data_IF_753406734952
#
_entry.id   IF_753406734952
#
_cell.length_a   1.000
_cell.length_b   1.000
_cell.length_c   1.000
_cell.angle_alpha   90.00
_cell.angle_beta   90.00
_cell.angle_gamma   90.00
#
_symmetry.space_group_name_H-M   'P 1'
#
loop_
_entity.id
_entity.type
_entity.pdbx_description
1 polymer ?
#
# COMPACT_ATOMS: atom_id res chain seq x y z
N UNK A 1 9.37 -7.18 -53.09
CA UNK A 1 8.45 -6.29 -53.56
C UNK A 1 7.69 -6.10 -52.19
N UNK A 2 8.03 -5.27 -51.26
CA UNK A 2 6.93 -5.23 -50.02
C UNK A 2 5.23 -4.96 -50.19
N UNK A 3 4.63 -5.85 -50.02
CA UNK A 3 3.10 -5.63 -50.12
C UNK A 3 2.56 -5.20 -49.36
N UNK A 4 1.34 -4.22 -49.51
CA UNK A 4 1.42 -3.29 -48.33
C UNK A 4 0.01 -3.76 -47.80
N UNK A 5 -0.34 -4.64 -47.12
CA UNK A 5 -1.77 -4.75 -46.60
C UNK A 5 -2.70 -3.72 -46.03
N UNK A 6 -3.49 -3.62 -47.30
CA UNK A 6 -4.57 -1.99 -47.47
C UNK A 6 -5.51 -2.41 -46.13
N UNK A 7 -5.81 -1.85 -45.21
CA UNK A 7 -6.43 -1.60 -44.00
C UNK A 7 -8.24 -1.86 -44.42
N UNK A 8 -8.75 -2.42 -45.20
CA UNK A 8 -10.17 -2.54 -45.84
C UNK A 8 -11.06 -1.67 -44.94
N UNK A 9 -10.98 -1.33 -43.63
CA UNK A 9 -11.87 -0.74 -42.85
C UNK A 9 -12.09 0.71 -42.95
N UNK A 10 -10.83 1.31 -42.92
CA UNK A 10 -9.92 2.40 -43.37
C UNK A 10 -10.59 3.38 -44.49
N UNK A 11 -10.60 2.63 -45.67
CA UNK A 11 -11.01 3.06 -47.22
C UNK A 11 -12.43 3.05 -46.80
N UNK A 12 -13.47 1.98 -46.51
CA UNK A 12 -14.86 1.92 -46.95
C UNK A 12 -15.55 3.31 -46.03
N UNK A 13 -14.68 3.95 -44.84
CA UNK A 13 -15.16 4.91 -44.25
C UNK A 13 -14.88 5.83 -44.80
N UNK A 14 -14.19 6.09 -46.25
CA UNK A 14 -13.66 7.55 -46.37
C UNK A 14 -14.31 7.29 -48.02
N UNK A 15 -14.81 5.88 -48.59
CA UNK A 15 -15.60 6.21 -49.96
C UNK A 15 -17.34 6.03 -49.74
N UNK A 16 -17.50 6.13 -48.26
CA UNK A 16 -18.99 5.80 -47.87
C UNK A 16 -19.81 7.21 -48.38
N UNK A 17 -18.95 8.91 -48.73
CA UNK A 17 -19.92 9.93 -48.60
C UNK A 17 -20.32 10.26 -47.37
N UNK A 18 -20.03 9.65 -46.49
CA UNK A 18 -20.91 10.13 -44.86
C UNK A 18 -19.95 11.45 -44.33
N UNK A 19 -20.43 12.08 -44.19
CA UNK A 19 -19.23 13.31 -43.53
C UNK A 19 -18.54 12.82 -42.28
N UNK A 20 -17.13 12.90 -41.63
CA UNK A 20 -16.45 12.55 -40.90
C UNK A 20 -16.61 13.46 -39.63
N UNK A 21 -17.41 12.50 -38.57
CA UNK A 21 -17.55 13.27 -37.33
C UNK A 21 -16.11 13.42 -37.14
N UNK A 22 -15.60 14.35 -36.78
CA UNK A 22 -14.30 14.56 -36.13
C UNK A 22 -14.64 15.50 -34.63
N UNK A 23 -14.29 15.09 -33.31
CA UNK A 23 -14.42 15.43 -31.83
C UNK A 23 -12.91 16.28 -31.50
N UNK A 24 -12.95 17.12 -31.26
CA UNK A 24 -11.45 18.01 -31.25
C UNK A 24 -11.15 17.50 -29.57
N UNK A 25 -10.33 16.59 -29.20
CA UNK A 25 -9.99 16.38 -27.89
C UNK A 25 -9.53 17.56 -27.33
N UNK A 26 -10.46 17.78 -26.06
CA UNK A 26 -10.27 19.21 -25.33
C UNK A 26 -9.27 18.57 -24.12
N UNK A 27 -7.80 19.10 -24.17
CA UNK A 27 -7.25 18.89 -22.99
C UNK A 27 -7.57 19.21 -21.49
N UNK A 28 -7.94 18.49 -21.21
CA UNK A 28 -8.74 18.78 -19.15
C UNK A 28 -7.17 18.65 -18.29
N UNK A 29 -7.28 19.63 -18.10
CA UNK A 29 -6.34 19.73 -16.60
C UNK A 29 -6.33 19.71 -15.11
N UNK A 30 -5.59 19.01 -14.20
CA UNK A 30 -6.33 18.64 -13.25
C UNK A 30 -6.04 20.20 -12.26
N UNK A 31 -7.34 20.04 -11.23
CA UNK A 31 -7.32 21.02 -9.96
C UNK A 31 -6.51 20.49 -9.00
N UNK A 32 -5.94 21.52 -8.48
CA UNK A 32 -4.91 21.37 -7.42
C UNK A 32 -5.90 22.01 -6.33
N UNK A 33 -6.50 21.20 -5.02
CA UNK A 33 -6.93 21.60 -3.62
C UNK A 33 -6.02 21.69 -2.47
N UNK A 34 -5.09 21.05 -2.70
CA UNK A 34 -3.97 21.62 -0.92
C UNK A 34 -4.02 22.93 -1.74
N UNK A 35 -3.27 23.44 -0.58
CA UNK A 35 -2.73 24.63 -0.19
C UNK A 35 -1.90 25.36 -0.21
N UNK A 36 -0.91 24.06 0.15
CA UNK A 36 0.47 24.24 -0.01
C UNK A 36 0.69 24.19 -1.79
N UNK A 37 0.10 23.17 -2.46
CA UNK A 37 0.60 22.72 -3.33
C UNK A 37 0.05 23.98 -5.10
N UNK A 38 -0.73 24.49 -4.35
CA UNK A 38 -1.83 25.50 -5.00
C UNK A 38 -0.79 27.01 -4.71
N UNK A 39 0.05 27.14 -4.20
CA UNK A 39 1.31 28.36 -3.70
C UNK A 39 2.00 27.92 -5.34
N UNK A 40 2.48 26.73 -5.17
CA UNK A 40 3.72 26.77 -6.48
C UNK A 40 3.20 26.05 -8.00
N UNK A 41 1.65 25.92 -8.05
CA UNK A 41 1.13 24.81 -8.90
C UNK A 41 1.39 26.45 -9.94
N UNK A 42 1.35 26.17 -11.56
CA UNK A 42 1.11 27.24 -13.01
C UNK A 42 0.36 26.30 -13.20
N UNK A 43 -1.03 26.85 -13.34
CA UNK A 43 -2.11 26.11 -14.54
C UNK A 43 -1.32 25.93 -15.96
N UNK A 44 -0.96 26.85 -16.15
CA UNK A 44 -0.13 27.04 -17.35
C UNK A 44 0.50 25.97 -18.59
N UNK A 45 1.39 25.28 -17.21
CA UNK A 45 2.09 24.10 -16.99
C UNK A 45 1.45 23.15 -17.57
N UNK A 46 2.10 21.92 -17.70
CA UNK A 46 1.73 20.73 -17.89
C UNK A 46 1.90 20.02 -16.81
N UNK A 47 1.26 19.04 -15.80
CA UNK A 47 1.19 18.28 -14.35
C UNK A 47 3.05 17.72 -14.56
N UNK A 48 3.15 17.26 -15.21
CA UNK A 48 4.40 16.83 -15.50
C UNK A 48 5.54 17.93 -15.19
N UNK A 49 5.76 19.26 -15.52
CA UNK A 49 6.49 20.21 -15.14
C UNK A 49 6.47 20.67 -13.85
N UNK A 50 5.25 20.81 -13.50
CA UNK A 50 4.42 21.46 -12.09
C UNK A 50 5.12 20.32 -11.25
N UNK A 51 4.93 18.64 -10.95
CA UNK A 51 5.73 17.79 -10.36
C UNK A 51 6.92 18.11 -10.20
N UNK A 52 7.89 18.45 -11.57
CA UNK A 52 8.74 17.70 -11.85
C UNK A 52 9.82 19.20 -10.71
N UNK A 53 9.16 20.30 -10.89
CA UNK A 53 9.18 22.10 -9.80
C UNK A 53 9.21 21.52 -8.72
N UNK A 54 8.27 20.86 -8.28
CA UNK A 54 7.93 20.40 -6.39
C UNK A 54 9.28 19.70 -5.93
N UNK A 55 9.63 18.98 -7.32
CA UNK A 55 10.47 17.89 -6.59
C UNK A 55 10.04 16.45 -6.90
N UNK A 56 8.95 16.22 -6.95
CA UNK A 56 7.78 15.29 -7.35
C UNK A 56 7.95 14.52 -8.60
N UNK A 57 7.70 12.91 -8.87
CA UNK A 57 7.85 12.62 -9.99
C UNK A 57 6.07 12.38 -10.40
N UNK A 58 5.90 12.28 -11.64
CA UNK A 58 4.63 12.47 -12.11
C UNK A 58 4.30 11.18 -13.01
N UNK A 59 5.19 10.50 -12.65
CA UNK A 59 4.84 8.75 -13.29
C UNK A 59 5.48 7.93 -12.76
N UNK A 60 5.70 7.40 -11.12
CA UNK A 60 6.04 6.86 -10.18
C UNK A 60 6.34 4.93 -10.75
N UNK A 61 5.26 4.53 -11.22
CA UNK A 61 5.45 2.82 -11.35
C UNK A 61 6.14 2.97 -12.89
N UNK A 62 6.03 4.01 -13.76
CA UNK A 62 7.13 3.71 -14.78
C UNK A 62 8.37 4.34 -15.02
N UNK A 63 9.01 5.16 -13.95
CA UNK A 63 10.43 5.10 -13.74
C UNK A 63 11.03 4.31 -13.19
N UNK A 64 10.03 3.28 -11.69
CA UNK A 64 10.57 2.66 -10.54
C UNK A 64 10.36 0.82 -11.65
N UNK A 65 9.48 0.90 -12.30
CA UNK A 65 9.13 -0.31 -12.71
C UNK A 65 9.41 -0.61 -14.20
N UNK A 66 10.75 -0.18 -14.66
CA UNK A 66 11.27 -0.32 -15.54
C UNK A 66 12.23 -0.95 -15.67
N UNK A 67 12.72 -1.92 -15.38
CA UNK A 67 14.12 -2.93 -15.56
C UNK A 67 15.00 -2.23 -16.39
N UNK A 68 15.85 -1.30 -16.09
CA UNK A 68 17.03 -0.88 -17.38
C UNK A 68 17.39 -1.70 -18.07
N UNK A 69 16.83 -1.54 -19.42
CA UNK A 69 17.97 -2.37 -20.48
C UNK A 69 19.19 -1.38 -20.67
N UNK A 70 19.12 0.00 -20.39
CA UNK A 70 20.60 0.09 -20.71
C UNK A 70 21.74 -0.25 -19.31
N UNK A 71 22.91 -0.51 -19.65
CA UNK A 71 23.95 -0.37 -18.64
C UNK A 71 24.08 0.82 -18.21
N UNK A 72 24.13 1.09 -16.67
CA UNK A 72 24.31 2.28 -16.21
C UNK A 72 25.40 2.81 -16.21
N UNK A 73 25.87 4.00 -16.12
CA UNK A 73 27.25 4.47 -15.79
C UNK A 73 27.94 3.95 -14.45
N UNK A 74 29.19 3.50 -15.47
CA UNK A 74 30.60 2.54 -14.57
C UNK A 74 30.60 3.70 -13.45
N UNK A 75 29.80 3.61 -12.54
CA UNK A 75 30.56 3.77 -10.70
C UNK A 75 31.81 3.78 -10.87
N UNK A 76 32.47 5.08 -10.89
CA UNK A 76 34.10 5.06 -10.13
C UNK A 76 33.77 4.32 -8.38
N UNK A 77 34.60 3.56 -7.98
CA UNK A 77 34.17 2.68 -6.62
C UNK A 77 34.77 3.53 -5.46
N UNK A 78 35.03 4.68 -5.29
CA UNK A 78 35.30 5.51 -4.53
C UNK A 78 34.49 6.52 -3.30
N UNK A 79 33.21 5.90 -3.29
CA UNK A 79 32.63 6.27 -1.95
C UNK A 79 30.75 5.11 -2.35
N UNK A 80 31.57 4.11 -1.54
CA UNK A 80 30.58 3.26 -1.01
C UNK A 80 30.27 3.72 0.43
N UNK A 81 29.23 4.76 0.63
CA UNK A 81 28.88 5.11 1.74
C UNK A 81 28.58 3.84 2.16
N UNK A 82 28.77 3.36 3.41
CA UNK A 82 28.19 1.80 3.97
C UNK A 82 26.45 2.40 4.55
N UNK A 83 25.38 1.92 3.27
CA UNK A 83 23.93 2.10 3.74
C UNK A 83 23.91 1.02 4.86
N UNK A 84 23.87 1.34 6.45
CA UNK A 84 23.80 0.12 7.47
C UNK A 84 22.03 -0.11 6.59
N UNK A 85 21.37 -1.27 6.40
CA UNK A 85 19.89 -1.50 6.21
C UNK A 85 19.24 -1.63 7.05
N UNK A 86 19.13 -0.22 7.45
CA UNK A 86 18.09 0.07 8.85
C UNK A 86 17.19 -1.70 8.91
N UNK A 87 17.56 -2.33 10.18
CA UNK A 87 16.03 -2.92 10.71
C UNK A 87 14.69 -2.57 10.56
N UNK A 88 14.16 -2.68 9.34
CA UNK A 88 12.72 -2.15 8.98
C UNK A 88 11.89 -3.12 10.00
N UNK A 89 11.49 -2.53 11.47
CA UNK A 89 10.52 -3.41 11.93
C UNK A 89 9.52 -3.99 11.85
N UNK A 90 9.48 -5.08 11.94
CA UNK A 90 8.06 -5.58 11.13
C UNK A 90 6.72 -5.35 11.22
N UNK A 91 6.22 -5.54 9.84
CA UNK A 91 5.08 -4.53 9.85
C UNK A 91 3.61 -4.84 10.58
N UNK A 92 4.26 -4.89 12.16
CA UNK A 92 3.28 -4.81 13.24
C UNK A 92 2.73 -3.36 13.71
N UNK A 93 3.55 -2.24 12.63
CA UNK A 93 3.36 -0.85 13.26
C UNK A 93 1.77 -0.88 12.94
N UNK A 94 0.91 -0.50 14.02
CA UNK A 94 -0.77 -0.21 13.93
C UNK A 94 -0.34 1.13 13.52
N UNK A 95 -0.77 1.21 11.44
CA UNK A 95 -1.15 2.02 11.37
C UNK A 95 -2.57 2.72 12.30
N UNK A 96 -1.70 3.64 12.36
CA UNK A 96 -2.79 4.84 13.92
C UNK A 96 -3.65 5.30 12.64
N UNK A 97 -4.46 5.17 12.84
CA UNK A 97 -5.75 5.53 11.87
C UNK A 97 -6.02 7.19 11.88
N UNK A 98 -5.65 8.18 10.99
CA UNK A 98 -5.95 9.02 11.39
C UNK A 98 -7.26 9.77 11.50
N UNK A 99 -7.95 8.79 12.24
CA UNK A 99 -9.30 8.93 13.74
C UNK A 99 -8.81 8.88 14.26
N UNK A 100 -8.65 9.60 15.53
CA UNK A 100 -7.72 9.04 16.97
C UNK A 100 -9.07 8.12 17.51
N UNK A 101 -10.20 8.48 17.04
CA UNK A 101 -11.59 7.95 17.24
C UNK A 101 -12.21 6.46 17.17
N UNK A 102 -11.03 5.95 16.11
CA UNK A 102 -11.11 4.82 15.38
C UNK A 102 -10.33 3.79 16.27
N UNK A 103 -10.19 2.46 16.38
CA UNK A 103 -9.61 1.54 17.61
C UNK A 103 -8.90 0.50 16.33
N UNK A 104 -7.68 0.25 16.20
CA UNK A 104 -7.02 -0.85 15.68
C UNK A 104 -7.39 -1.93 15.48
N UNK A 105 -8.21 -2.46 16.83
CA UNK A 105 -8.80 -3.59 17.24
C UNK A 105 -10.22 -3.35 17.14
N UNK A 106 -11.32 -4.06 17.34
CA UNK A 106 -12.78 -4.59 17.90
C UNK A 106 -12.89 -5.04 19.08
N UNK A 107 -13.79 -4.40 20.03
CA UNK A 107 -13.50 -5.21 21.66
C UNK A 107 -13.82 -6.70 21.73
N UNK A 108 -14.83 -7.16 20.53
CA UNK A 108 -15.24 -8.71 20.25
C UNK A 108 -14.01 -9.12 20.35
N UNK A 109 -13.15 -8.88 19.10
CA UNK A 109 -11.42 -9.44 18.83
C UNK A 109 -10.26 -9.58 19.71
N UNK A 110 -10.99 -8.58 20.60
CA UNK A 110 -9.68 -8.47 21.80
C UNK A 110 -10.35 -9.58 22.86
N UNK A 111 -11.74 -9.59 23.05
CA UNK A 111 -12.02 -10.84 23.79
C UNK A 111 -11.79 -11.80 23.66
N UNK A 112 -12.01 -12.52 22.18
CA UNK A 112 -11.80 -13.47 21.33
C UNK A 112 -10.61 -13.92 21.64
N UNK A 113 -9.42 -12.75 21.39
CA UNK A 113 -7.99 -13.65 21.50
C UNK A 113 -7.28 -13.65 22.59
N UNK A 114 -7.75 -12.55 24.00
CA UNK A 114 -7.59 -13.08 25.54
C UNK A 114 -8.17 -14.08 25.93
N UNK A 115 -9.29 -14.74 25.17
CA UNK A 115 -10.00 -15.96 25.68
C UNK A 115 -8.72 -17.17 25.09
N UNK A 116 -7.92 -16.88 24.11
CA UNK A 116 -7.20 -17.84 23.32
C UNK A 116 -6.28 -18.11 24.25
N UNK A 117 -5.44 -16.61 24.49
CA UNK A 117 -4.17 -16.64 24.92
C UNK A 117 -4.59 -17.13 26.69
N UNK A 118 -5.88 -17.20 27.17
CA UNK A 118 -5.77 -17.25 28.56
C UNK A 118 -5.35 -18.84 29.11
N UNK A 119 -5.84 -19.96 27.50
CA UNK A 119 -5.63 -20.74 28.04
C UNK A 119 -4.41 -21.95 27.13
N UNK A 120 -3.93 -20.90 26.08
CA UNK A 120 -2.32 -21.59 25.16
C UNK A 120 -1.36 -20.72 25.78
N UNK A 121 -1.96 -19.47 26.05
CA UNK A 121 -0.19 -18.45 26.27
C UNK A 121 0.21 -18.02 24.87
N UNK A 122 1.13 -18.23 24.07
CA UNK A 122 1.75 -17.94 22.92
C UNK A 122 1.70 -18.63 21.99
N UNK A 123 1.03 -20.14 22.79
CA UNK A 123 1.16 -21.94 21.75
C UNK A 123 0.39 -21.23 20.20
N UNK A 124 0.74 -20.79 19.18
CA UNK A 124 -0.42 -20.49 18.38
C UNK A 124 -0.98 -21.95 17.63
N UNK A 125 -0.05 -22.77 17.46
CA UNK A 125 -0.50 -24.51 17.02
C UNK A 125 -1.70 -25.17 18.15
N UNK A 126 -1.55 -24.81 19.26
CA UNK A 126 -2.45 -25.39 19.73
C UNK A 126 -3.47 -24.53 20.14
N UNK A 127 -3.93 -23.19 20.19
CA UNK A 127 -4.89 -22.54 19.68
C UNK A 127 -5.65 -22.50 18.32
N UNK A 128 -4.81 -23.18 17.29
CA UNK A 128 -5.51 -23.54 16.36
C UNK A 128 -6.01 -24.80 16.44
N UNK A 129 -5.54 -25.78 17.01
CA UNK A 129 -6.36 -27.13 16.97
C UNK A 129 -7.33 -27.06 17.64
N UNK A 130 -7.59 -26.39 18.98
CA UNK A 130 -8.37 -26.25 19.92
C UNK A 130 -9.71 -25.61 19.48
N UNK A 131 -10.66 -26.15 18.49
CA UNK A 131 -11.80 -26.28 18.11
C UNK A 131 -12.88 -25.52 18.97
N UNK A 132 -13.22 -25.72 20.42
CA UNK A 132 -13.65 -25.57 21.10
C UNK A 132 -13.52 -23.89 21.46
N UNK A 133 -12.16 -23.38 21.86
CA UNK A 133 -11.98 -22.29 21.59
C UNK A 133 -11.98 -21.00 20.73
N UNK A 134 -11.24 -22.06 19.53
CA UNK A 134 -11.27 -21.37 18.38
C UNK A 134 -12.50 -21.62 17.14
N UNK A 135 -13.78 -20.84 17.87
CA UNK A 135 -15.12 -21.11 17.75
C UNK A 135 -14.76 -20.97 15.85
N UNK A 136 -14.34 -19.66 15.88
CA UNK A 136 -13.97 -18.78 14.31
C UNK A 136 -13.36 -19.90 13.32
N UNK A 137 -12.45 -21.09 13.47
CA UNK A 137 -11.92 -21.98 12.81
C UNK A 137 -10.73 -20.84 12.27
N UNK A 138 -10.11 -19.76 13.26
CA UNK A 138 -9.14 -19.22 12.43
C UNK A 138 -8.10 -19.79 11.90
N UNK A 139 -7.18 -19.11 10.89
CA UNK A 139 -5.99 -20.26 10.95
C UNK A 139 -4.71 -19.88 11.83
N UNK A 140 -3.62 -20.56 12.16
CA UNK A 140 -2.93 -20.30 12.91
C UNK A 140 -2.16 -19.06 12.70
N UNK A 141 -1.57 -18.71 11.06
CA UNK A 141 -1.48 -17.20 10.95
C UNK A 141 -1.86 -15.70 11.42
N UNK A 142 -3.68 -16.58 10.86
CA UNK A 142 -4.92 -15.18 11.35
C UNK A 142 -4.40 -15.29 13.04
N UNK A 143 -4.10 -15.86 13.85
CA UNK A 143 -4.52 -15.76 15.44
C UNK A 143 -3.31 -15.30 15.89
N UNK A 144 -2.24 -15.48 15.14
CA UNK A 144 -0.71 -15.04 15.31
C UNK A 144 -0.37 -13.48 15.23
N UNK A 145 -0.98 -13.07 13.73
CA UNK A 145 -1.32 -11.20 13.49
C UNK A 145 -2.53 -11.17 14.50
N UNK A 146 -3.21 -11.83 15.05
CA UNK A 146 -4.30 -10.51 16.18
C UNK A 146 -3.56 -10.84 17.34
N UNK A 147 -2.62 -11.90 17.80
CA UNK A 147 -2.17 -12.11 18.97
C UNK A 147 -1.00 -10.79 19.18
N UNK A 148 -0.36 -10.88 18.30
CA UNK A 148 0.57 -9.19 17.89
C UNK A 148 0.05 -8.07 17.62
N UNK A 149 -1.16 -7.67 17.24
CA UNK A 149 -1.76 -6.98 17.41
C UNK A 149 -2.25 -6.30 18.72
N UNK A 150 -2.79 -7.23 19.64
CA UNK A 150 -3.17 -7.62 20.52
C UNK A 150 -2.28 -6.71 21.64
N UNK A 151 -1.29 -7.26 21.55
CA UNK A 151 0.19 -6.98 22.39
C UNK A 151 0.26 -5.62 22.09
N UNK A 152 0.14 -5.13 20.99
CA UNK A 152 0.55 -3.81 20.83
C UNK A 152 0.09 -2.42 20.82
N UNK A 153 -1.08 -3.23 21.01
CA UNK A 153 -2.54 -2.10 21.59
C UNK A 153 -2.24 -1.35 23.26
N UNK A 154 -1.85 -0.35 23.40
CA UNK A 154 -1.84 0.49 24.85
C UNK A 154 -2.84 1.28 25.15
N UNK A 155 -2.99 1.52 26.57
CA UNK A 155 -3.84 2.28 27.27
C UNK A 155 -5.26 2.21 26.81
N UNK A 156 -5.68 3.43 26.04
CA UNK A 156 -7.46 3.44 25.83
C UNK A 156 -7.60 2.42 24.71
N UNK A 157 -6.52 2.06 23.72
CA UNK A 157 -6.70 1.36 22.63
C UNK A 157 -7.06 -0.37 23.16
N UNK A 158 -6.35 -0.76 24.34
CA UNK A 158 -6.78 -1.69 24.93
C UNK A 158 -7.70 -2.01 26.29
N UNK A 159 -9.02 -2.64 25.97
CA UNK A 159 -10.25 -2.90 26.51
C UNK A 159 -10.01 -3.69 27.40
N UNK A 160 -9.44 -4.88 27.02
CA UNK A 160 -9.40 -6.09 27.92
C UNK A 160 -8.06 -6.50 28.68
N UNK A 161 -7.92 -6.49 29.87
CA UNK A 161 -6.47 -7.03 30.40
C UNK A 161 -6.01 -8.35 29.54
N UNK A 162 -4.41 -8.05 29.48
CA UNK A 162 -3.66 -9.03 29.36
C UNK A 162 -3.83 -10.10 29.80
N UNK A 163 -4.14 -11.48 29.73
CA UNK A 163 -3.93 -12.47 30.46
C UNK A 163 -2.73 -12.95 31.24
N UNK A 164 -2.53 -13.67 32.25
CA UNK A 164 -1.45 -13.32 33.39
C UNK A 164 -0.50 -14.00 33.13
N UNK A 165 -0.95 -15.47 32.03
CA UNK A 165 0.43 -16.63 31.28
C UNK A 165 0.80 -15.69 30.31
N UNK A 166 0.81 -14.62 29.76
CA UNK A 166 1.54 -14.44 28.72
C UNK A 166 2.52 -12.85 29.30
N UNK A 167 2.19 -11.93 30.63
CA UNK A 167 2.51 -11.81 30.79
C UNK A 167 3.64 -11.27 31.85
N UNK A 168 3.68 -12.91 32.39
CA UNK A 168 4.73 -13.34 33.23
C UNK A 168 6.49 -13.85 32.46
N UNK A 169 6.03 -14.09 31.17
CA UNK A 169 7.17 -14.18 30.42
C UNK A 169 7.83 -13.33 29.71
N UNK A 170 7.62 -11.92 30.11
CA UNK A 170 7.98 -10.57 29.93
C UNK A 170 8.99 -9.77 31.10
N UNK A 171 8.83 -10.14 32.01
CA UNK A 171 10.17 -9.45 33.29
C UNK A 171 11.34 -10.54 33.34
#
# INVERSE_FOLDING_TARGET
>A
GSEAMVKAGRSKKRRSGRQRVSRKNKIVRPVVTDRSLKKVWDEKLPPAENLKRVGLNFNVNGEFGRKSTKKGPKLVAETLQEVTFAEIPASDSLDVDRNPRRRPMSEEDQRYIAKQMKKHGKDYKAMFMDIDTNVMQYTEAKLRKMASRFLLLEGAQRLIPVPSEVAEESS
#
